data_IF_396998714030
#
_entry.id   IF_396998714030
#
_cell.length_a   1.000
_cell.length_b   1.000
_cell.length_c   1.000
_cell.angle_alpha   90.00
_cell.angle_beta   90.00
_cell.angle_gamma   90.00
#
_symmetry.space_group_name_H-M   'P 1'
#
loop_
_entity.id
_entity.type
_entity.pdbx_description
1 polymer ?
#
# COMPACT_ATOMS: atom_id res chain seq x y z
N UNK A 1 2.54 22.87 -25.33
CA UNK A 1 1.67 21.86 -25.50
C UNK A 1 0.83 21.04 -26.38
N UNK A 2 -0.02 22.84 -26.69
CA UNK A 2 -0.73 22.63 -28.83
C UNK A 2 0.71 22.22 -29.19
N UNK A 3 1.71 22.88 -29.43
CA UNK A 3 2.63 22.33 -30.74
C UNK A 3 3.55 21.35 -30.67
N UNK A 4 3.15 20.70 -29.55
CA UNK A 4 3.89 19.23 -29.71
C UNK A 4 3.25 18.22 -29.68
N UNK A 5 1.43 18.33 -29.56
CA UNK A 5 0.73 17.53 -29.96
C UNK A 5 0.36 17.45 -31.56
N UNK A 6 0.44 18.80 -31.97
CA UNK A 6 0.28 18.65 -33.80
C UNK A 6 1.47 18.18 -34.44
N UNK A 7 2.20 18.00 -34.08
CA UNK A 7 3.84 17.66 -34.46
C UNK A 7 3.81 16.05 -34.43
N UNK A 8 3.32 15.53 -32.99
CA UNK A 8 3.28 14.23 -33.18
C UNK A 8 1.63 13.67 -33.99
N UNK A 9 0.35 14.07 -33.94
CA UNK A 9 -0.17 14.15 -34.88
C UNK A 9 0.15 13.83 -36.49
N UNK A 10 1.14 14.79 -36.91
CA UNK A 10 1.53 15.10 -38.19
C UNK A 10 2.23 13.73 -38.44
N UNK A 11 3.19 13.37 -37.49
CA UNK A 11 4.12 11.93 -37.39
C UNK A 11 3.55 10.51 -37.64
N UNK A 12 2.12 10.59 -36.32
CA UNK A 12 1.48 9.53 -36.63
C UNK A 12 1.03 8.75 -38.24
N UNK A 13 0.55 10.49 -38.86
CA UNK A 13 0.04 9.83 -40.22
C UNK A 13 1.08 9.51 -41.50
N UNK A 14 2.37 9.84 -41.13
CA UNK A 14 3.71 9.37 -41.92
C UNK A 14 3.77 7.77 -41.67
N UNK A 15 3.35 6.84 -40.40
CA UNK A 15 4.00 6.08 -40.10
C UNK A 15 2.68 5.00 -40.60
N UNK A 16 3.48 3.63 -40.53
CA UNK A 16 3.13 2.73 -41.35
C UNK A 16 2.57 1.80 -39.87
N UNK A 17 0.81 0.72 -40.40
CA UNK A 17 0.09 0.48 -39.51
C UNK A 17 0.81 0.47 -38.34
N UNK A 18 1.58 -1.05 -38.65
CA UNK A 18 2.19 -1.36 -37.25
C UNK A 18 3.22 -0.29 -36.42
N UNK A 19 3.88 0.81 -36.90
CA UNK A 19 4.02 1.92 -35.48
C UNK A 19 3.41 2.54 -35.26
N UNK A 20 2.35 2.49 -35.55
CA UNK A 20 1.53 3.45 -35.17
C UNK A 20 1.03 2.61 -33.76
N UNK A 21 0.28 1.52 -34.03
CA UNK A 21 -0.02 0.18 -32.70
C UNK A 21 1.34 0.26 -32.11
N UNK A 22 2.80 -0.08 -32.06
CA UNK A 22 3.73 0.58 -31.15
C UNK A 22 4.16 1.51 -30.32
N UNK A 23 3.48 2.43 -31.07
CA UNK A 23 3.67 4.00 -30.34
C UNK A 23 2.14 4.44 -29.56
N UNK A 24 1.38 4.11 -29.59
CA UNK A 24 -0.22 3.86 -29.04
C UNK A 24 0.27 3.18 -27.92
N UNK A 25 0.83 2.04 -27.66
CA UNK A 25 0.98 0.81 -26.92
C UNK A 25 2.06 1.64 -25.84
N UNK A 26 3.37 1.96 -26.49
CA UNK A 26 4.36 2.86 -25.42
C UNK A 26 3.82 3.79 -24.88
N UNK A 27 2.89 5.06 -25.66
CA UNK A 27 2.37 5.97 -24.81
C UNK A 27 1.62 5.70 -23.35
N UNK A 28 0.78 4.32 -24.14
CA UNK A 28 -0.26 4.11 -23.04
C UNK A 28 0.35 3.64 -21.84
N UNK A 29 1.85 2.68 -22.17
CA UNK A 29 2.15 2.13 -20.90
C UNK A 29 2.87 3.33 -20.38
N UNK A 30 3.66 4.27 -20.88
CA UNK A 30 4.19 5.29 -20.24
C UNK A 30 2.87 6.44 -19.58
N UNK A 31 1.74 6.54 -19.69
CA UNK A 31 0.31 6.94 -19.28
C UNK A 31 0.62 6.16 -18.02
N UNK A 32 0.27 4.97 -17.61
CA UNK A 32 0.50 4.22 -16.76
C UNK A 32 1.44 4.33 -15.68
N UNK A 33 2.64 5.04 -15.46
CA UNK A 33 3.76 4.93 -14.66
C UNK A 33 3.60 6.56 -13.84
N UNK A 34 2.23 7.21 -14.15
CA UNK A 34 1.66 7.93 -13.28
C UNK A 34 1.20 7.51 -12.15
N UNK A 35 1.37 6.49 -11.68
CA UNK A 35 1.02 5.47 -10.37
C UNK A 35 2.11 6.87 -8.87
N UNK A 36 1.24 7.63 -8.91
CA UNK A 36 2.19 8.19 -7.57
C UNK A 36 2.41 6.98 -6.03
N UNK A 37 3.67 6.47 -6.68
CA UNK A 37 4.08 5.54 -5.48
C UNK A 37 4.85 6.20 -4.53
N UNK A 38 4.34 6.62 -3.67
CA UNK A 38 4.71 7.50 -2.30
C UNK A 38 3.75 7.42 -1.03
N UNK A 39 4.73 7.49 -0.02
CA UNK A 39 4.03 7.72 1.26
C UNK A 39 4.08 9.26 0.96
N UNK A 40 2.61 9.44 1.53
CA UNK A 40 1.98 10.90 0.73
C UNK A 40 2.86 11.86 2.06
N UNK A 41 3.06 12.81 1.42
CA UNK A 41 4.19 13.78 2.04
C UNK A 41 3.69 14.35 3.05
N UNK A 42 4.46 14.40 4.56
CA UNK A 42 3.85 14.97 5.53
C UNK A 42 2.79 13.95 6.57
N UNK A 43 2.62 12.61 6.54
CA UNK A 43 2.64 12.06 7.28
C UNK A 43 2.98 11.72 8.16
N UNK A 44 2.91 11.74 9.45
CA UNK A 44 3.30 11.44 10.93
C UNK A 44 4.26 10.30 10.73
N UNK A 45 5.32 10.25 11.58
CA UNK A 45 6.22 8.87 11.76
C UNK A 45 4.82 7.54 11.77
N UNK A 46 5.11 6.17 11.15
CA UNK A 46 4.66 5.41 11.13
C UNK A 46 5.14 4.44 12.70
N UNK A 47 4.44 4.14 14.04
CA UNK A 47 4.89 4.15 14.77
C UNK A 47 3.96 2.85 15.58
N UNK A 48 4.13 1.69 16.44
CA UNK A 48 3.66 0.72 16.85
C UNK A 48 3.07 1.63 18.02
N UNK A 49 1.86 1.21 18.23
CA UNK A 49 0.82 1.64 19.78
C UNK A 49 0.63 0.79 20.08
N UNK A 50 0.44 -0.01 19.87
CA UNK A 50 -0.30 -1.19 20.75
C UNK A 50 0.90 -2.66 20.84
N UNK A 51 0.74 -3.88 21.82
CA UNK A 51 1.44 -4.81 21.43
C UNK A 51 0.68 -5.50 22.59
N UNK A 52 0.08 -6.74 22.48
CA UNK A 52 -0.44 -7.76 22.85
C UNK A 52 0.35 -8.53 22.68
N UNK A 53 1.43 -9.48 22.62
CA UNK A 53 2.38 -10.74 22.48
C UNK A 53 2.40 -11.45 23.26
N UNK A 54 1.43 -12.51 23.04
CA UNK A 54 1.19 -13.37 24.17
C UNK A 54 2.25 -14.28 24.17
N UNK A 55 2.49 -14.88 22.80
CA UNK A 55 3.46 -15.85 22.83
C UNK A 55 4.87 -15.56 22.18
N UNK A 56 5.73 -13.81 22.19
CA UNK A 56 6.47 -14.09 21.82
C UNK A 56 6.53 -13.22 20.51
N UNK A 57 5.98 -14.23 19.31
CA UNK A 57 6.49 -14.52 17.81
C UNK A 57 6.14 -13.45 17.00
N UNK A 58 5.15 -12.39 16.92
CA UNK A 58 5.24 -11.40 16.61
C UNK A 58 6.13 -9.94 17.34
N UNK A 59 6.80 -9.79 18.04
CA UNK A 59 8.32 -8.90 18.67
C UNK A 59 8.94 -9.37 17.14
N UNK A 60 9.30 -10.29 16.65
CA UNK A 60 10.52 -10.36 15.19
C UNK A 60 9.37 -9.96 14.29
N UNK A 61 8.43 -9.79 14.23
CA UNK A 61 7.47 -9.41 13.09
C UNK A 61 7.42 -7.88 12.78
N UNK A 62 7.83 -7.28 12.01
CA UNK A 62 8.03 -5.82 11.65
C UNK A 62 6.98 -5.53 10.51
N UNK A 63 6.37 -4.60 10.85
CA UNK A 63 6.01 -3.86 9.29
C UNK A 63 6.60 -2.32 8.98
N UNK A 64 6.68 -1.48 7.81
CA UNK A 64 7.28 -0.63 7.52
C UNK A 64 5.92 0.05 6.90
N UNK A 65 6.26 1.42 7.02
CA UNK A 65 5.56 2.04 6.53
C UNK A 65 4.78 1.97 4.89
N UNK A 66 3.01 1.65 5.25
CA UNK A 66 2.60 1.48 3.87
C UNK A 66 2.83 2.46 2.64
N UNK A 67 2.65 2.24 1.26
CA UNK A 67 2.40 2.72 0.31
C UNK A 67 1.14 3.03 -0.19
N UNK A 68 0.85 3.42 -0.55
CA UNK A 68 -0.49 4.23 -0.84
C UNK A 68 -0.29 4.39 -2.61
N UNK A 69 -1.22 3.57 -3.43
CA UNK A 69 -2.09 4.31 -4.55
C UNK A 69 -2.93 4.28 -4.73
N UNK A 70 -3.38 5.82 -6.00
CA UNK A 70 -4.73 5.90 -6.54
C UNK A 70 -5.03 4.99 -7.32
N UNK A 71 -6.13 4.26 -7.58
CA UNK A 71 -6.58 3.17 -8.11
C UNK A 71 -8.11 3.45 -8.49
N UNK A 72 -8.40 4.19 -9.52
CA UNK A 72 -9.69 4.76 -10.00
C UNK A 72 -10.08 5.33 -9.23
N UNK A 73 -11.16 5.26 -8.06
CA UNK A 73 -12.13 5.98 -7.55
C UNK A 73 -11.54 5.13 -6.05
N UNK A 74 -11.02 4.32 -5.66
CA UNK A 74 -10.06 3.78 -4.89
C UNK A 74 -8.88 3.84 -4.36
N UNK A 75 -7.97 3.20 -3.27
CA UNK A 75 -6.58 3.00 -3.33
C UNK A 75 -6.39 1.61 -3.27
N UNK A 76 -5.05 1.57 -3.66
CA UNK A 76 -4.51 0.74 -2.81
C UNK A 76 -3.42 0.51 -2.06
N UNK A 77 -3.14 0.13 -1.00
CA UNK A 77 -2.56 0.13 0.26
C UNK A 77 -1.50 -1.32 -0.63
N UNK A 78 -0.05 -1.16 -0.43
CA UNK A 78 0.87 -1.69 -0.80
C UNK A 78 1.58 -1.98 1.14
N UNK A 79 1.60 -3.36 1.84
CA UNK A 79 1.95 -3.61 2.86
C UNK A 79 3.76 -4.21 3.10
N UNK A 80 4.51 -3.68 3.45
CA UNK A 80 5.85 -4.42 3.77
C UNK A 80 5.68 -4.69 4.75
N UNK A 81 6.40 -6.59 4.91
CA UNK A 81 6.36 -7.11 6.27
C UNK A 81 7.25 -7.93 6.35
N UNK A 82 8.52 -7.47 6.98
CA UNK A 82 9.70 -8.64 7.63
C UNK A 82 9.79 -9.53 8.76
N UNK A 83 9.78 -10.52 7.89
CA UNK A 83 10.01 -11.69 9.48
C UNK A 83 11.30 -11.53 9.80
N UNK A 84 11.81 -11.08 11.38
CA UNK A 84 13.65 -10.40 11.37
C UNK A 84 13.78 -12.41 12.35
N UNK A 85 12.70 -13.26 12.55
CA UNK A 85 13.53 -14.41 12.86
C UNK A 85 13.89 -15.52 12.48
N UNK A 86 14.60 -16.26 12.47
CA UNK A 86 15.28 -17.77 11.33
C UNK A 86 13.85 -18.48 11.09
N UNK A 87 12.97 -18.54 12.01
CA UNK A 87 12.09 -19.77 11.67
C UNK A 87 10.54 -19.16 11.16
N UNK A 88 10.31 -19.87 10.71
CA UNK A 88 8.94 -19.85 9.48
C UNK A 88 7.34 -19.03 10.98
N UNK A 89 7.04 -18.25 10.66
CA UNK A 89 5.83 -17.60 11.27
C UNK A 89 4.50 -18.35 10.22
N UNK A 90 3.91 -18.86 11.03
CA UNK A 90 2.25 -19.38 9.97
C UNK A 90 1.27 -18.61 11.03
N UNK A 91 -0.11 -18.71 10.13
CA UNK A 91 -0.94 -18.32 10.34
C UNK A 91 -1.21 -16.69 10.98
N UNK A 92 -0.45 -15.77 10.18
CA UNK A 92 -0.29 -14.12 10.13
C UNK A 92 -1.55 -13.49 9.30
N UNK A 93 -2.26 -12.85 10.35
CA UNK A 93 -2.89 -11.88 9.50
C UNK A 93 -3.02 -10.62 9.44
N UNK A 94 -3.07 -9.31 8.77
CA UNK A 94 -3.17 -8.09 8.56
C UNK A 94 -4.45 -7.63 8.32
N UNK A 95 -4.90 -6.74 9.40
CA UNK A 95 -6.36 -6.32 9.63
C UNK A 95 -6.02 -4.60 9.53
N UNK A 96 -6.45 -4.44 8.82
CA UNK A 96 -6.57 -2.71 8.45
C UNK A 96 -8.52 -2.06 9.46
N UNK A 97 -8.10 -1.47 9.91
CA UNK A 97 -8.90 -0.46 11.06
C UNK A 97 -9.14 0.92 10.82
N UNK A 98 -10.12 1.55 10.40
CA UNK A 98 -10.72 2.96 10.51
C UNK A 98 -11.37 3.24 11.54
N UNK A 99 -10.74 4.04 12.07
CA UNK A 99 -11.29 4.89 13.46
C UNK A 99 -12.12 6.54 12.61
N UNK A 100 -13.63 6.11 12.21
CA UNK A 100 -14.45 7.31 12.20
C UNK A 100 -14.74 8.09 13.40
N UNK A 101 -16.30 8.21 13.08
CA UNK A 101 -16.81 8.88 14.62
C UNK A 101 -16.68 8.43 15.60
N UNK A 102 -16.05 7.81 16.47
CA UNK A 102 -15.84 7.27 17.57
C UNK A 102 -15.82 5.89 17.67
N UNK A 103 -16.13 4.85 16.22
CA UNK A 103 -15.71 3.28 16.53
C UNK A 103 -14.88 3.12 15.38
N UNK A 104 -14.25 2.33 15.69
CA UNK A 104 -13.11 1.57 15.11
C UNK A 104 -14.04 0.14 14.60
N UNK A 105 -13.90 0.16 12.91
CA UNK A 105 -14.27 -0.89 11.87
C UNK A 105 -13.08 -1.35 11.22
N UNK A 106 -13.08 -2.84 11.15
CA UNK A 106 -12.55 -3.52 10.58
C UNK A 106 -12.89 -3.21 8.66
N UNK A 107 -12.35 -2.68 8.01
CA UNK A 107 -12.46 -2.38 6.61
C UNK A 107 -12.16 -3.32 5.47
N UNK A 108 -10.56 -3.80 6.33
CA UNK A 108 -10.35 -4.67 5.25
C UNK A 108 -9.19 -5.73 6.01
N UNK A 109 -9.11 -6.93 5.67
CA UNK A 109 -8.83 -8.19 6.40
C UNK A 109 -7.47 -8.96 4.86
N UNK A 110 -6.52 -9.50 5.11
CA UNK A 110 -5.73 -10.31 4.61
C UNK A 110 -5.04 -10.98 5.01
N UNK A 111 -4.99 -12.14 4.24
CA UNK A 111 -3.64 -13.32 5.13
C UNK A 111 -2.41 -13.15 4.71
N UNK A 112 -1.47 -12.89 5.64
CA UNK A 112 -0.13 -12.58 5.44
C UNK A 112 0.82 -13.46 5.56
N UNK A 113 0.46 -14.82 5.52
CA UNK A 113 1.43 -16.07 6.30
C UNK A 113 1.02 -17.27 4.96
N UNK A 114 2.33 -17.99 4.80
CA UNK A 114 3.74 -17.95 5.63
C UNK A 114 4.51 -16.65 5.49
N UNK A 115 4.80 -16.46 6.64
CA UNK A 115 6.26 -15.49 6.39
C UNK A 115 7.33 -16.22 7.07
N UNK A 116 8.28 -16.93 5.94
CA UNK A 116 9.26 -17.62 6.14
C UNK A 116 10.63 -16.49 7.01
N UNK A 117 12.04 -17.57 7.27
CA UNK A 117 12.53 -16.42 8.12
C UNK A 117 13.30 -15.52 7.65
N UNK A 118 13.62 -14.57 8.43
CA UNK A 118 14.71 -13.75 7.57
C UNK A 118 14.27 -13.12 6.08
N UNK A 119 12.91 -13.43 5.94
CA UNK A 119 12.66 -12.72 4.66
C UNK A 119 11.51 -11.65 4.43
N UNK A 120 11.25 -10.74 3.69
CA UNK A 120 10.73 -9.45 3.48
C UNK A 120 9.63 -9.99 2.35
N UNK A 121 8.23 -9.86 2.64
CA UNK A 121 6.67 -9.86 1.74
C UNK A 121 6.08 -8.56 1.37
N UNK A 122 6.00 -8.28 0.47
CA UNK A 122 4.83 -7.41 0.13
C UNK A 122 3.26 -8.08 -0.09
N UNK A 123 2.52 -7.10 0.16
CA UNK A 123 1.40 -7.19 0.28
C UNK A 123 0.37 -6.23 0.09
N UNK A 124 -0.78 -6.33 -0.97
CA UNK A 124 -1.50 -4.98 -1.37
C UNK A 124 -3.22 -5.53 -0.42
N UNK A 125 -3.68 -4.42 -0.58
CA UNK A 125 -4.97 -3.99 0.51
C UNK A 125 -5.54 -3.20 -1.02
N UNK A 126 -6.92 -3.40 -1.07
CA UNK A 126 -7.78 -1.98 -1.76
C UNK A 126 -8.53 -1.87 -1.05
N UNK A 127 -8.96 -0.74 -1.03
CA UNK A 127 -9.82 -0.20 -0.01
C UNK A 127 -10.86 0.96 -0.96
N UNK A 128 -11.90 1.15 -0.72
CA UNK A 128 -12.66 1.81 -1.42
C UNK A 128 -13.19 3.38 -0.97
N UNK A 129 -12.09 3.19 0.45
CA UNK A 129 -12.40 4.70 1.13
C UNK A 129 -11.51 6.37 0.01
N UNK A 130 -12.04 6.94 0.08
CA UNK A 130 -11.60 8.03 -0.56
C UNK A 130 -11.58 9.16 1.19
N UNK A 131 -9.29 8.78 1.62
CA UNK A 131 -9.15 9.10 2.70
C UNK A 131 -8.37 10.50 2.57
N UNK A 132 -9.08 11.39 3.09
CA UNK A 132 -8.27 12.34 3.38
C UNK A 132 -7.00 12.46 3.59
N UNK A 133 -5.77 13.71 3.77
CA UNK A 133 -4.64 13.15 4.83
C UNK A 133 -4.57 13.25 6.27
N UNK A 134 -5.89 13.62 6.43
CA UNK A 134 -6.17 14.13 8.21
C UNK A 134 -6.97 12.58 8.40
N UNK A 135 -7.06 11.78 7.25
CA UNK A 135 -7.61 10.65 7.88
C UNK A 135 -7.02 9.35 8.14
N UNK A 136 -5.65 9.62 7.41
CA UNK A 136 -4.90 8.46 7.57
C UNK A 136 -4.38 8.29 8.58
N UNK A 137 -4.10 9.35 9.78
CA UNK A 137 -4.21 9.42 11.18
C UNK A 137 -5.15 8.36 11.83
N UNK A 138 -6.25 8.47 11.58
CA UNK A 138 -7.08 7.29 11.64
C UNK A 138 -7.17 6.31 11.22
N UNK A 139 -6.41 5.92 10.50
CA UNK A 139 -6.14 4.05 9.75
C UNK A 139 -5.47 3.40 11.18
N UNK A 140 -5.71 2.39 11.72
CA UNK A 140 -4.93 1.28 12.07
C UNK A 140 -4.33 -0.14 11.57
N UNK A 141 -3.46 -0.40 11.37
CA UNK A 141 -2.92 -1.46 10.80
C UNK A 141 -2.46 -2.76 11.79
N UNK A 142 -3.48 -3.62 12.02
CA UNK A 142 -2.85 -4.61 13.19
C UNK A 142 -2.24 -6.08 12.11
N UNK A 143 -0.84 -6.38 12.81
CA UNK A 143 -0.85 -7.73 12.63
C UNK A 143 -1.13 -8.44 13.66
N UNK A 144 -1.77 -9.53 13.60
CA UNK A 144 -2.64 -10.89 14.43
C UNK A 144 -2.26 -12.09 14.33
N UNK A 145 -1.54 -12.93 15.40
CA UNK A 145 -1.80 -14.38 14.87
C UNK A 145 -2.33 -14.61 16.68
N UNK A 146 -3.52 -15.47 16.27
CA UNK A 146 -4.21 -15.85 17.56
C UNK A 146 -4.86 -15.06 18.44
N UNK A 147 -4.29 -14.99 19.48
CA UNK A 147 -4.85 -13.72 20.40
C UNK A 147 -3.75 -12.43 20.72
N UNK A 148 -2.36 -12.87 20.09
CA UNK A 148 -1.36 -12.12 20.17
C UNK A 148 -1.68 -10.55 18.98
N UNK A 149 -1.22 -9.58 18.65
CA UNK A 149 -1.53 -8.23 17.75
C UNK A 149 -0.21 -7.62 17.95
N UNK A 150 0.03 -6.46 16.92
CA UNK A 150 0.92 -5.32 16.78
C UNK A 150 -0.29 -4.50 16.21
N UNK A 151 -0.07 -3.31 16.80
CA UNK A 151 -1.17 -2.10 16.44
C UNK A 151 -0.12 -1.46 15.46
N UNK A 152 -0.18 -0.77 14.08
CA UNK A 152 0.93 0.46 13.90
C UNK A 152 -0.13 1.27 13.20
N UNK A 153 0.33 3.22 13.81
CA UNK A 153 -0.29 3.93 13.28
C UNK A 153 0.61 4.93 12.60
N UNK A 154 0.00 5.86 12.17
CA UNK A 154 0.64 6.95 11.52
C UNK A 154 0.45 8.52 12.84
N UNK A 155 1.47 8.57 13.93
CA UNK A 155 1.81 9.75 14.70
C UNK A 155 0.95 10.84 13.90
N UNK A 156 0.04 11.42 14.93
CA UNK A 156 -0.42 12.86 13.90
C UNK A 156 1.07 13.54 13.86
N UNK A 157 1.35 14.47 13.11
CA UNK A 157 2.77 15.01 13.36
C UNK A 157 2.50 16.38 14.09
N UNK A 158 3.04 16.27 15.15
CA UNK A 158 3.38 18.25 15.82
C UNK A 158 3.92 18.84 14.91
#
# INVERSE_FOLDING_TARGET
>A
LWNLLITCLQLLKSLNHMWKFIIIFIISLSAFDNVFAGQPDGIGKFIVTDINDKDSTLNKVRMFPPKFYRIGNGRRIEIKVCNEDSMQIRRVRCLLYYSGSGKRKCINKIWISPLEGNETYYFCMNIKLKLTKEEWSRLTFRIKRGKSYKDYKFSDTD
#
